data_IF_059627938081
#
_entry.id   IF_059627938081
#
_cell.length_a   1.000
_cell.length_b   1.000
_cell.length_c   1.000
_cell.angle_alpha   90.00
_cell.angle_beta   90.00
_cell.angle_gamma   90.00
#
_symmetry.space_group_name_H-M   'P 1'
#
loop_
_entity.id
_entity.type
_entity.pdbx_description
1 polymer ?
#
# COMPACT_ATOMS: atom_id res chain seq x y z
N UNK A 1 -13.05 7.96 27.98
CA UNK A 1 -13.52 7.09 26.68
C UNK A 1 -13.89 7.73 25.30
N UNK A 2 -12.37 7.84 24.60
CA UNK A 2 -12.91 8.71 23.30
C UNK A 2 -13.72 7.13 22.52
N UNK A 3 -14.93 7.44 21.98
CA UNK A 3 -15.37 7.14 20.91
C UNK A 3 -15.03 6.35 20.12
N UNK A 4 -14.43 5.50 19.75
CA UNK A 4 -13.33 5.12 18.35
C UNK A 4 -15.08 5.23 17.75
N UNK A 5 -15.07 6.39 16.74
CA UNK A 5 -16.21 6.34 15.34
C UNK A 5 -16.07 5.34 14.59
N UNK A 6 -16.96 4.26 14.29
CA UNK A 6 -16.57 3.22 13.31
C UNK A 6 -16.62 4.29 12.35
N UNK A 7 -14.98 3.69 11.90
CA UNK A 7 -14.54 4.21 10.11
C UNK A 7 -15.92 3.43 9.54
N UNK A 8 -16.51 4.17 8.65
CA UNK A 8 -17.27 3.73 7.55
C UNK A 8 -16.14 3.14 6.13
N UNK A 9 -15.73 1.99 6.44
CA UNK A 9 -14.80 1.19 5.58
C UNK A 9 -15.50 -0.36 5.04
N UNK A 10 -14.94 -0.10 3.62
CA UNK A 10 -14.94 -1.65 3.68
C UNK A 10 -14.16 -2.08 2.58
N UNK A 11 -14.05 -3.69 2.74
CA UNK A 11 -12.73 -4.20 1.79
C UNK A 11 -13.94 -5.09 0.90
N UNK A 12 -12.75 -5.37 -0.26
CA UNK A 12 -13.41 -6.20 -1.13
C UNK A 12 -12.12 -7.12 -1.61
N UNK A 13 -12.61 -8.23 -1.60
CA UNK A 13 -11.17 -9.25 -2.41
C UNK A 13 -12.18 -10.93 -2.63
N UNK A 14 -11.27 -11.31 -3.55
CA UNK A 14 -12.12 -12.52 -3.88
C UNK A 14 -11.02 -13.30 -4.58
N UNK A 15 -10.72 -14.77 -4.24
CA UNK A 15 -9.88 -16.05 -4.66
C UNK A 15 -10.34 -16.17 -6.09
N UNK A 16 -11.39 -15.79 -6.99
CA UNK A 16 -11.11 -15.60 -8.05
C UNK A 16 -10.30 -14.23 -9.15
N UNK A 17 -10.21 -13.44 -8.22
CA UNK A 17 -9.62 -12.17 -8.52
C UNK A 17 -8.34 -12.27 -7.69
N UNK A 18 -7.42 -12.96 -7.40
CA UNK A 18 -5.97 -12.55 -6.63
C UNK A 18 -5.80 -11.32 -6.49
N UNK A 19 -5.48 -10.92 -7.67
CA UNK A 19 -4.44 -10.14 -7.90
C UNK A 19 -5.31 -8.74 -7.59
N UNK A 20 -6.58 -8.46 -7.02
CA UNK A 20 -7.08 -7.32 -6.51
C UNK A 20 -7.67 -7.38 -5.74
N UNK A 21 -7.13 -6.16 -4.53
CA UNK A 21 -8.29 -5.91 -3.47
C UNK A 21 -8.34 -4.36 -3.76
N UNK A 22 -9.88 -3.72 -3.13
CA UNK A 22 -10.59 -2.73 -2.81
C UNK A 22 -10.41 -2.22 -1.88
N UNK A 23 -10.58 -1.21 -1.39
CA UNK A 23 -11.03 -0.27 0.04
C UNK A 23 -12.15 0.85 -0.74
N UNK A 24 -13.00 0.74 -0.15
CA UNK A 24 -13.61 1.83 -0.02
C UNK A 24 -13.70 2.85 1.34
N UNK A 25 -13.82 3.69 1.30
CA UNK A 25 -13.54 4.44 2.85
C UNK A 25 -14.68 5.74 2.50
N UNK A 26 -16.05 6.09 3.60
CA UNK A 26 -17.09 7.06 3.04
C UNK A 26 -16.69 8.11 4.71
N UNK A 27 -16.88 9.64 4.55
CA UNK A 27 -16.64 10.38 5.09
C UNK A 27 -16.00 10.61 6.28
N UNK A 28 -14.74 9.92 6.41
CA UNK A 28 -13.89 9.71 7.43
C UNK A 28 -12.46 10.80 7.34
N UNK A 29 -12.18 11.37 8.12
CA UNK A 29 -11.20 12.26 9.27
C UNK A 29 -10.16 11.49 9.62
N UNK A 30 -10.08 9.57 9.79
CA UNK A 30 -8.74 9.28 10.06
C UNK A 30 -7.67 9.56 8.90
N UNK A 31 -6.45 9.82 9.91
CA UNK A 31 -5.25 10.12 9.44
C UNK A 31 -4.41 9.07 9.41
N UNK A 32 -3.72 8.35 8.26
CA UNK A 32 -2.67 7.27 8.31
C UNK A 32 -1.41 8.31 8.38
N UNK A 33 -0.50 7.41 9.51
CA UNK A 33 0.84 7.56 9.33
C UNK A 33 1.61 7.17 8.29
N UNK A 34 2.89 8.02 7.69
CA UNK A 34 3.63 7.35 6.64
C UNK A 34 3.87 5.85 6.73
N UNK A 35 3.03 5.67 5.35
CA UNK A 35 3.21 3.34 5.08
C UNK A 35 3.88 3.46 4.20
N UNK A 36 4.21 2.24 3.47
CA UNK A 36 3.97 1.60 2.14
C UNK A 36 3.51 0.46 1.94
N UNK A 37 3.46 -0.30 0.16
CA UNK A 37 2.49 -1.76 0.54
C UNK A 37 3.16 -2.09 -0.54
N UNK A 38 3.35 -3.71 -0.91
CA UNK A 38 4.03 -4.25 -1.77
C UNK A 38 3.45 -3.87 -3.24
N UNK A 39 2.36 -3.57 -2.95
CA UNK A 39 0.76 -3.64 -4.17
C UNK A 39 1.04 -2.18 -5.23
N UNK A 40 1.01 -2.38 -6.06
CA UNK A 40 0.69 -1.12 -7.26
C UNK A 40 -0.66 -0.52 -6.70
N UNK A 41 -0.76 0.85 -6.58
CA UNK A 41 -2.53 1.77 -5.83
C UNK A 41 -2.55 2.47 -6.98
N UNK A 42 -3.69 2.76 -6.91
CA UNK A 42 -4.51 3.49 -7.85
C UNK A 42 -6.11 3.94 -6.66
N UNK A 43 -5.52 5.09 -6.24
CA UNK A 43 -6.43 6.08 -5.54
C UNK A 43 -7.79 6.85 -6.63
N UNK A 44 -8.92 7.11 -6.19
CA UNK A 44 -9.91 7.95 -6.32
C UNK A 44 -10.77 9.07 -5.31
N UNK A 45 -10.24 10.26 -5.15
CA UNK A 45 -11.56 10.68 -4.52
C UNK A 45 -12.93 10.85 -5.33
N UNK A 46 -13.62 10.41 -4.21
CA UNK A 46 -15.10 10.54 -4.53
C UNK A 46 -15.91 11.64 -3.89
N UNK A 47 -15.18 12.47 -2.71
CA UNK A 47 -15.69 13.86 -1.79
C UNK A 47 -14.75 13.86 -0.80
N UNK A 48 -14.82 15.42 -0.91
CA UNK A 48 -13.74 16.29 -0.05
C UNK A 48 -12.69 15.92 -0.79
N UNK A 49 -11.50 16.62 -0.23
CA UNK A 49 -10.01 17.08 -0.58
C UNK A 49 -9.04 16.35 0.67
N UNK A 50 -7.99 15.88 -0.23
CA UNK A 50 -6.71 14.87 0.37
C UNK A 50 -5.39 15.52 -0.17
N UNK A 51 -4.63 15.98 1.13
CA UNK A 51 -3.18 16.19 1.36
C UNK A 51 -2.43 14.16 1.20
N UNK A 52 -1.86 14.79 -0.11
CA UNK A 52 -0.83 13.13 -0.35
C UNK A 52 0.50 13.65 -0.10
N UNK A 53 1.38 13.44 0.84
CA UNK A 53 2.43 13.22 0.70
C UNK A 53 3.01 11.94 0.44
N UNK A 54 3.73 11.98 -0.93
CA UNK A 54 4.50 10.99 -1.51
C UNK A 54 5.93 11.28 -2.01
N UNK A 55 7.00 10.78 -1.49
CA UNK A 55 8.22 11.07 -2.19
C UNK A 55 8.92 12.23 -1.12
N UNK A 56 9.02 12.96 -1.98
CA UNK A 56 9.42 14.56 -1.37
C UNK A 56 8.52 15.44 -1.82
N UNK A 57 7.37 15.24 -2.39
CA UNK A 57 6.45 16.41 -2.79
C UNK A 57 5.12 15.92 -2.11
N UNK A 58 4.07 16.90 -1.42
CA UNK A 58 3.01 17.25 -1.46
C UNK A 58 1.64 17.56 -2.69
N UNK A 59 0.90 16.47 -2.98
CA UNK A 59 -0.36 16.63 -3.90
C UNK A 59 -1.40 16.93 -3.13
N UNK A 60 -1.73 17.83 -3.52
CA UNK A 60 -3.91 18.40 -3.30
C UNK A 60 -4.60 17.61 -3.94
N UNK A 61 -5.37 16.90 -3.97
CA UNK A 61 -6.33 15.82 -4.48
C UNK A 61 -7.63 16.17 -3.90
N UNK A 62 -8.58 16.40 -5.52
CA UNK A 62 -9.22 16.67 -5.20
C UNK A 62 -10.51 15.68 -6.15
N UNK A 63 -12.06 15.83 -5.64
CA UNK A 63 -12.89 15.27 -5.89
C UNK A 63 -12.21 14.68 -7.88
N UNK A 64 -12.67 13.69 -8.47
CA UNK A 64 -12.17 13.46 -9.58
C UNK A 64 -10.86 13.10 -10.13
N UNK A 65 -9.79 13.46 -8.91
CA UNK A 65 -8.23 12.64 -9.35
C UNK A 65 -7.96 11.61 -9.36
N UNK A 66 -7.52 11.28 -9.69
CA UNK A 66 -6.94 9.81 -9.63
C UNK A 66 -5.46 9.70 -8.95
N UNK A 67 -4.91 9.24 -7.84
CA UNK A 67 -3.66 8.79 -7.40
C UNK A 67 -3.31 7.37 -7.60
N UNK A 68 -1.87 7.32 -8.37
CA UNK A 68 -1.14 6.63 -8.22
C UNK A 68 0.47 6.61 -7.37
N UNK A 69 -0.02 4.89 -6.80
CA UNK A 69 1.02 5.11 -5.75
C UNK A 69 1.84 3.52 -6.13
N UNK A 70 3.40 3.72 -6.20
CA UNK A 70 4.35 2.87 -6.89
C UNK A 70 4.38 1.86 -5.43
N UNK A 71 4.88 0.37 -6.07
CA UNK A 71 4.87 -0.05 -4.81
C UNK A 71 6.59 0.17 -3.92
N UNK A 72 6.28 -0.42 -2.33
CA UNK A 72 6.93 -0.43 -1.35
C UNK A 72 7.33 1.37 -1.78
N UNK A 73 6.52 2.45 -2.18
CA UNK A 73 6.54 3.94 -2.02
C UNK A 73 5.93 4.18 -0.53
N UNK A 74 7.41 4.88 0.45
CA UNK A 74 6.27 5.83 1.24
C UNK A 74 5.04 6.95 1.22
N UNK A 75 3.90 6.60 1.89
CA UNK A 75 3.14 7.84 1.62
C UNK A 75 2.20 8.11 2.31
N UNK A 76 1.70 9.23 2.70
CA UNK A 76 0.59 9.57 3.61
C UNK A 76 -0.49 10.25 2.38
N UNK A 77 -2.04 9.78 2.66
CA UNK A 77 -2.99 10.70 2.17
C UNK A 77 -3.81 10.43 3.35
N UNK A 78 -3.90 12.23 3.60
CA UNK A 78 -4.64 12.61 4.74
C UNK A 78 -5.47 13.63 4.51
N UNK A 79 -7.11 13.87 5.29
CA UNK A 79 -7.66 14.80 5.17
C UNK A 79 -7.41 15.96 5.12
N UNK A 80 -7.71 17.14 5.13
CA UNK A 80 -7.37 18.31 5.34
C UNK A 80 -7.59 18.80 6.86
N UNK A 81 -7.29 19.11 7.61
CA UNK A 81 -7.69 19.57 9.35
C UNK A 81 -8.51 19.53 9.97
N UNK A 82 -9.64 19.35 10.21
CA UNK A 82 -11.60 19.27 10.47
C UNK A 82 -12.25 18.60 8.72
N UNK A 83 -11.92 18.47 7.99
CA UNK A 83 -12.50 18.05 7.47
C UNK A 83 -12.51 16.25 7.18
N UNK A 84 -13.76 15.68 6.55
CA UNK A 84 -13.70 14.40 6.31
C UNK A 84 -13.66 14.07 4.46
N UNK A 85 -13.40 12.87 4.03
CA UNK A 85 -13.21 12.87 2.78
C UNK A 85 -13.69 11.05 2.49
N UNK A 86 -14.37 11.31 1.28
CA UNK A 86 -14.78 9.40 0.59
C UNK A 86 -13.79 9.19 -0.47
N UNK A 87 -13.05 8.08 -0.45
CA UNK A 87 -12.64 7.49 -1.64
C UNK A 87 -11.96 5.90 -1.70
N UNK A 88 -11.68 6.20 -2.87
CA UNK A 88 -11.91 4.81 -3.31
C UNK A 88 -10.34 4.25 -3.53
N UNK A 89 -9.68 3.08 -3.18
CA UNK A 89 -8.76 2.31 -3.17
C UNK A 89 -8.42 1.21 -3.73
N UNK A 90 -7.84 0.66 -5.23
CA UNK A 90 -7.25 -0.85 -5.89
C UNK A 90 -6.15 -0.78 -5.25
N UNK A 91 -5.51 -2.01 -4.82
CA UNK A 91 -4.72 -2.61 -4.83
C UNK A 91 -3.91 -3.73 -5.47
N UNK A 92 -3.24 -3.42 -6.66
CA UNK A 92 -2.97 -4.56 -7.92
C UNK A 92 -1.80 -4.98 -7.52
N UNK A 93 -2.02 -6.54 -7.79
CA UNK A 93 -0.57 -7.23 -7.15
C UNK A 93 0.80 -6.78 -8.35
N UNK A 94 1.56 -6.65 -7.98
CA UNK A 94 2.76 -6.05 -8.66
C UNK A 94 3.52 -7.10 -9.55
N UNK A 95 3.70 -8.39 -9.09
CA UNK A 95 4.11 -8.98 -10.04
C UNK A 95 3.04 -9.60 -11.23
N UNK A 96 1.28 -9.39 -11.08
CA UNK A 96 0.64 -9.03 -12.31
C UNK A 96 0.81 -8.28 -13.14
N UNK A 97 0.85 -6.74 -12.47
CA UNK A 97 1.20 -5.78 -13.10
C UNK A 97 2.10 -5.52 -14.38
N UNK A 98 3.52 -6.12 -13.50
CA UNK A 98 4.78 -6.65 -14.78
C UNK A 98 4.20 -7.36 -15.89
N UNK A 99 3.66 -8.56 -15.60
CA UNK A 99 3.19 -9.34 -16.59
C UNK A 99 2.25 -9.02 -17.79
N UNK A 100 1.10 -7.73 -16.91
CA UNK A 100 0.36 -6.81 -17.89
C UNK A 100 0.76 -6.39 -19.11
N UNK A 101 2.66 -5.62 -18.32
CA UNK A 101 3.23 -4.51 -18.95
C UNK A 101 3.83 -5.07 -19.59
N UNK A 102 4.32 -6.24 -19.31
CA UNK A 102 5.63 -7.37 -20.87
C UNK A 102 4.64 -7.68 -21.70
N UNK A 103 3.15 -8.08 -21.43
CA UNK A 103 2.23 -8.56 -22.35
C UNK A 103 1.73 -7.75 -23.30
N UNK A 104 1.54 -6.35 -22.97
CA UNK A 104 0.82 -4.97 -23.84
C UNK A 104 2.15 -4.04 -24.16
N UNK A 105 3.03 -4.07 -23.67
CA UNK A 105 4.18 -2.89 -23.98
C UNK A 105 5.81 -3.80 -24.74
N UNK A 106 5.73 -4.67 -24.08
CA UNK A 106 6.85 -6.24 -25.80
C UNK A 106 8.15 -5.59 -24.52
N UNK A 107 7.90 -5.77 -23.59
CA UNK A 107 9.20 -5.37 -22.32
C UNK A 107 9.31 -5.79 -21.27
N UNK A 108 10.11 -6.33 -20.29
CA UNK A 108 10.29 -6.57 -19.33
C UNK A 108 10.94 -6.12 -18.44
N UNK A 109 9.69 -5.65 -17.50
CA UNK A 109 10.14 -4.58 -16.11
C UNK A 109 10.32 -5.19 -15.01
N UNK A 110 11.42 -4.97 -14.56
CA UNK A 110 11.74 -5.29 -13.36
C UNK A 110 11.30 -4.75 -12.01
N UNK A 111 10.97 -3.54 -12.40
CA UNK A 111 10.27 -2.39 -11.59
C UNK A 111 9.27 -1.84 -11.90
N UNK A 112 8.15 -1.45 -11.03
CA UNK A 112 6.89 -1.11 -11.76
C UNK A 112 6.63 0.77 -11.08
N UNK A 113 6.76 1.44 -11.64
CA UNK A 113 7.11 3.01 -11.52
C UNK A 113 6.22 4.14 -12.82
N UNK A 114 5.17 4.79 -11.91
CA UNK A 114 4.79 5.45 -12.63
C UNK A 114 5.52 7.52 -12.94
N UNK A 115 5.62 7.43 -14.16
CA UNK A 115 6.32 9.13 -14.29
C UNK A 115 5.55 10.13 -13.61
N UNK A 116 3.92 9.79 -13.69
CA UNK A 116 2.71 10.58 -13.03
C UNK A 116 2.22 10.25 -12.07
N UNK A 117 2.50 10.68 -11.02
CA UNK A 117 1.51 10.34 -10.30
C UNK A 117 0.00 10.37 -9.77
N UNK A 118 -0.58 12.22 -10.42
CA UNK A 118 -2.15 12.38 -10.28
C UNK A 118 -2.39 12.75 -11.49
N UNK A 119 -3.41 12.02 -11.55
CA UNK A 119 -4.28 12.11 -13.33
C UNK A 119 -5.70 12.71 -13.04
N UNK A 120 -5.68 13.98 -13.98
CA UNK A 120 -7.07 14.91 -13.82
C UNK A 120 -7.69 14.43 -15.01
N UNK A 121 -8.08 13.26 -15.44
CA UNK A 121 -8.93 12.70 -16.48
C UNK A 121 -10.36 12.19 -16.53
N UNK A 122 -11.78 12.81 -16.42
CA UNK A 122 -13.13 12.84 -16.22
C UNK A 122 -12.97 11.20 -16.64
N UNK A 123 -12.57 10.81 -17.79
CA UNK A 123 -12.95 9.43 -18.63
C UNK A 123 -12.27 8.30 -18.44
N UNK A 124 -11.01 8.44 -17.63
CA UNK A 124 -10.82 7.39 -16.58
C UNK A 124 -11.05 7.46 -15.82
N UNK A 125 -11.54 8.28 -14.79
CA UNK A 125 -12.00 8.47 -12.88
C UNK A 125 -13.06 7.70 -13.43
N UNK A 126 -14.58 8.00 -14.42
CA UNK A 126 -15.66 7.13 -14.49
C UNK A 126 -15.36 5.69 -14.97
N UNK A 127 -14.35 5.46 -15.72
CA UNK A 127 -13.96 3.95 -15.79
C UNK A 127 -13.51 3.23 -14.71
N UNK A 128 -12.50 4.34 -13.78
CA UNK A 128 -12.30 3.67 -12.11
C UNK A 128 -13.35 2.79 -11.77
N UNK A 129 -14.62 4.54 -11.64
CA UNK A 129 -15.39 4.13 -10.96
C UNK A 129 -16.36 2.57 -11.40
N UNK A 130 -16.46 2.50 -12.38
CA UNK A 130 -17.34 1.20 -12.96
C UNK A 130 -16.35 0.00 -12.89
N UNK A 131 -15.39 0.27 -12.75
CA UNK A 131 -14.68 -1.06 -12.15
C UNK A 131 -14.81 -1.05 -10.95
N UNK A 132 -15.00 -0.75 -9.61
CA UNK A 132 -15.05 -0.66 -8.59
C UNK A 132 -16.24 -0.77 -8.53
N UNK A 133 -17.64 -0.57 -8.67
CA UNK A 133 -19.00 -0.44 -9.21
C UNK A 133 -18.87 -2.20 -9.45
N UNK A 134 -18.21 -2.82 -10.63
CA UNK A 134 -18.48 -4.39 -10.92
C UNK A 134 -17.86 -5.33 -9.73
N UNK A 135 -16.88 -4.70 -9.38
CA UNK A 135 -16.26 -5.48 -7.81
C UNK A 135 -16.76 -5.78 -6.88
N UNK A 136 -17.82 -5.06 -6.39
CA UNK A 136 -18.74 -4.33 -5.19
C UNK A 136 -20.11 -5.18 -5.45
N UNK A 137 -20.49 -5.35 -6.61
CA UNK A 137 -21.70 -6.21 -7.57
C UNK A 137 -21.00 -7.51 -7.35
N UNK A 138 -19.90 -8.12 -7.37
CA UNK A 138 -19.84 -9.71 -7.50
C UNK A 138 -19.09 -9.64 -9.24
N UNK A 139 -20.00 -8.91 -10.17
CA UNK A 139 -19.17 -9.24 -11.27
C UNK A 139 -18.05 -9.23 -12.08
N UNK A 140 -17.23 -10.47 -11.33
CA UNK A 140 -15.81 -10.58 -10.88
C UNK A 140 -14.96 -10.57 -12.41
N UNK A 141 -15.92 -11.48 -14.06
CA UNK A 141 -15.05 -11.30 -14.70
C UNK A 141 -15.65 -10.31 -16.00
N UNK A 142 -16.09 -9.58 -15.21
CA UNK A 142 -16.59 -8.04 -16.13
C UNK A 142 -15.83 -7.04 -15.37
N UNK A 143 -15.35 -7.06 -14.44
CA UNK A 143 -14.23 -5.95 -13.26
C UNK A 143 -13.09 -6.24 -13.81
N UNK A 144 -12.35 -8.07 -14.27
CA UNK A 144 -11.41 -8.18 -14.67
C UNK A 144 -10.80 -7.66 -16.08
N UNK A 145 -11.92 -7.66 -16.95
CA UNK A 145 -12.33 -7.21 -18.55
C UNK A 145 -12.05 -5.39 -18.42
N UNK A 146 -12.70 -4.78 -17.64
CA UNK A 146 -12.49 -3.51 -17.63
C UNK A 146 -11.34 -2.82 -16.76
N UNK A 147 -11.15 -3.44 -15.41
CA UNK A 147 -9.70 -3.60 -15.42
C UNK A 147 -8.52 -3.17 -16.07
N UNK A 148 -8.55 -4.56 -17.14
CA UNK A 148 -7.71 -4.43 -17.90
C UNK A 148 -7.25 -3.50 -18.77
N UNK A 149 -8.45 -3.37 -19.40
CA UNK A 149 -8.77 -2.21 -20.35
C UNK A 149 -8.93 -0.83 -20.19
N UNK A 150 -8.90 -0.60 -18.96
CA UNK A 150 -8.61 0.70 -18.11
C UNK A 150 -6.96 0.96 -17.71
N UNK A 151 -6.47 -0.34 -17.30
CA UNK A 151 -4.66 -0.10 -17.15
C UNK A 151 -3.95 -0.12 -18.48
N UNK A 152 -4.10 -0.65 -19.57
CA UNK A 152 -3.45 -0.93 -20.90
C UNK A 152 -2.73 0.43 -21.34
N UNK A 153 -3.95 1.36 -21.43
CA UNK A 153 -3.55 2.95 -21.85
C UNK A 153 -2.13 3.83 -21.03
N UNK A 154 -2.70 3.28 -19.66
CA UNK A 154 -1.60 3.88 -17.96
C UNK A 154 -0.34 3.59 -18.34
N UNK A 155 -0.25 1.77 -18.80
CA UNK A 155 1.08 1.40 -18.50
C UNK A 155 2.07 1.70 -19.86
N UNK A 156 1.12 1.78 -21.25
CA UNK A 156 1.48 2.19 -21.85
C UNK A 156 2.15 3.82 -22.52
N UNK A 157 1.52 4.64 -21.43
CA UNK A 157 1.72 6.17 -21.37
C UNK A 157 2.37 6.94 -20.16
N UNK A 158 2.27 6.07 -19.08
CA UNK A 158 2.86 6.25 -17.66
C UNK A 158 4.07 5.42 -16.94
N UNK A 159 3.71 4.15 -17.41
CA UNK A 159 4.51 2.74 -16.99
C UNK A 159 5.61 2.36 -17.76
N UNK A 160 5.79 3.26 -18.26
CA UNK A 160 6.99 2.75 -19.18
C UNK A 160 8.61 2.84 -18.84
N UNK A 161 9.41 1.99 -19.01
CA UNK A 161 10.79 2.26 -18.27
C UNK A 161 11.32 4.12 -18.99
N UNK A 162 11.93 4.75 -17.76
CA UNK A 162 12.16 5.57 -18.09
C UNK A 162 13.62 5.71 -18.78
N UNK A 163 13.74 6.04 -20.26
CA UNK A 163 15.12 5.85 -20.69
C UNK A 163 16.09 5.98 -19.75
N UNK A 164 17.32 4.79 -19.68
CA UNK A 164 18.10 4.63 -19.00
C UNK A 164 18.79 5.90 -18.56
N UNK A 165 18.66 6.93 -18.65
CA UNK A 165 19.63 8.24 -18.21
C UNK A 165 19.06 8.66 -16.89
N UNK A 166 18.07 7.84 -16.12
CA UNK A 166 18.72 8.29 -14.30
C UNK A 166 19.82 7.27 -14.55
N UNK A 167 20.79 8.34 -13.83
CA UNK A 167 22.14 7.98 -12.78
C UNK A 167 21.49 7.02 -12.40
N UNK A 168 22.35 5.85 -11.95
CA UNK A 168 22.38 4.81 -10.82
C UNK A 168 22.98 5.69 -9.85
N UNK A 169 22.06 5.63 -9.11
CA UNK A 169 22.11 6.82 -7.62
C UNK A 169 23.90 5.74 -7.35
N UNK A 170 24.74 6.62 -6.84
CA UNK A 170 26.09 6.63 -6.46
C UNK A 170 25.79 5.18 -5.54
N UNK A 171 26.60 3.97 -5.62
CA UNK A 171 26.26 3.21 -4.50
C UNK A 171 27.12 3.66 -3.32
N UNK A 172 26.17 4.31 -2.06
CA UNK A 172 26.77 5.00 -1.05
C UNK A 172 27.18 3.62 -0.18
N UNK A 173 28.23 3.75 0.77
CA UNK A 173 27.96 2.64 2.27
C UNK A 173 26.51 2.68 2.67
N UNK A 174 25.67 3.76 2.31
CA UNK A 174 24.19 3.92 3.02
C UNK A 174 23.22 2.66 2.78
N UNK A 175 23.70 2.33 1.32
CA UNK A 175 22.34 1.86 0.92
C UNK A 175 22.86 0.29 0.94
N UNK A 176 24.17 -0.20 1.33
CA UNK A 176 24.10 -1.21 2.06
C UNK A 176 24.24 -1.88 3.22
N UNK A 177 23.86 -0.44 3.59
CA UNK A 177 23.53 -0.59 5.39
C UNK A 177 21.91 -0.51 5.10
N UNK A 178 21.43 0.24 4.34
CA UNK A 178 19.72 -0.55 4.45
C UNK A 178 19.49 -1.14 3.97
N UNK A 179 20.11 -1.92 2.93
CA UNK A 179 19.34 -3.31 1.98
C UNK A 179 19.77 -4.26 3.75
N UNK A 180 20.72 -4.41 4.21
CA UNK A 180 21.18 -5.29 5.15
C UNK A 180 20.06 -5.03 5.94
N UNK A 181 19.86 -4.19 6.82
CA UNK A 181 18.62 -3.99 7.96
C UNK A 181 17.54 -4.33 6.86
N UNK A 182 17.24 -4.04 6.09
CA UNK A 182 15.70 -4.86 5.64
C UNK A 182 15.69 -5.92 5.18
N UNK A 183 16.62 -6.63 4.68
CA UNK A 183 17.06 -8.13 4.49
C UNK A 183 16.96 -8.78 6.25
N UNK A 184 17.66 -8.10 7.07
CA UNK A 184 17.65 -9.03 8.65
C UNK A 184 16.12 -8.80 8.68
N UNK A 185 15.02 -7.50 8.80
CA UNK A 185 14.36 -7.47 9.33
C UNK A 185 13.10 -8.18 8.70
N UNK A 186 13.45 -8.59 7.25
CA UNK A 186 12.29 -9.64 6.65
C UNK A 186 12.40 -10.96 6.75
N UNK A 187 14.04 -11.52 7.30
CA UNK A 187 14.16 -12.62 7.18
C UNK A 187 13.22 -13.78 8.23
N UNK A 188 12.31 -13.21 8.90
CA UNK A 188 11.60 -13.86 10.32
C UNK A 188 10.94 -12.72 10.53
N UNK A 189 9.67 -12.34 10.60
CA UNK A 189 8.58 -11.15 10.95
C UNK A 189 8.77 -11.48 12.37
N UNK A 190 8.47 -12.68 12.74
CA UNK A 190 8.34 -13.31 14.01
C UNK A 190 9.35 -12.69 15.38
N UNK A 191 10.55 -13.47 14.59
CA UNK A 191 11.78 -13.63 15.39
C UNK A 191 12.72 -12.23 15.43
N UNK A 192 12.42 -10.87 14.57
CA UNK A 192 12.50 -10.01 13.70
C UNK A 192 14.12 -9.55 14.73
N UNK A 193 15.23 -9.12 14.29
CA UNK A 193 16.49 -8.87 14.93
C UNK A 193 15.86 -7.20 15.93
N UNK A 194 16.58 -6.99 17.24
CA UNK A 194 16.39 -5.72 18.15
C UNK A 194 17.42 -4.59 16.89
N UNK A 195 17.07 -3.29 17.30
CA UNK A 195 17.65 -1.86 16.61
C UNK A 195 19.02 -2.57 17.32
N UNK A 196 18.80 -2.77 18.44
CA UNK A 196 20.95 -2.96 19.23
C UNK A 196 20.98 -4.11 18.33
N UNK A 197 20.79 -5.29 18.50
CA UNK A 197 21.48 -6.49 17.34
C UNK A 197 21.90 -5.89 15.78
N UNK A 198 21.44 -5.33 15.15
CA UNK A 198 21.48 -4.37 13.96
C UNK A 198 22.44 -3.25 14.23
N UNK A 199 22.70 -2.79 15.17
CA UNK A 199 23.67 -1.91 15.97
C UNK A 199 25.08 -2.56 15.78
N UNK A 200 25.16 -3.39 16.35
CA UNK A 200 26.11 -4.44 16.70
C UNK A 200 26.67 -5.48 15.68
N UNK A 201 25.75 -5.61 14.41
CA UNK A 201 26.23 -6.46 13.40
C UNK A 201 26.64 -5.65 12.36
N UNK A 202 26.14 -4.40 12.15
CA UNK A 202 26.44 -3.47 11.66
C UNK A 202 27.59 -2.20 11.88
N UNK A 203 28.44 -2.47 13.36
CA UNK A 203 29.31 -1.62 14.08
C UNK A 203 28.58 -0.22 14.14
N UNK A 204 27.59 -0.30 14.22
CA UNK A 204 27.00 0.96 13.82
C UNK A 204 26.32 1.93 15.08
N UNK A 205 25.98 2.97 15.28
CA UNK A 205 24.97 3.75 16.36
C UNK A 205 23.23 3.55 15.78
N UNK A 206 22.54 2.69 16.54
CA UNK A 206 21.63 2.51 16.31
C UNK A 206 20.50 4.20 15.64
N UNK A 207 21.10 5.21 16.17
CA UNK A 207 20.54 6.37 15.87
C UNK A 207 21.21 6.90 13.97
N UNK A 208 22.09 6.24 14.08
CA UNK A 208 22.88 6.12 12.32
C UNK A 208 22.35 5.36 11.71
N UNK A 209 21.56 3.97 12.14
CA UNK A 209 20.62 3.17 11.17
C UNK A 209 19.54 3.50 11.15
N UNK A 210 19.16 4.64 11.95
CA UNK A 210 17.23 5.18 12.23
C UNK A 210 17.59 6.19 11.24
N UNK A 211 18.41 7.28 11.42
CA UNK A 211 18.71 8.25 10.34
C UNK A 211 19.06 7.70 8.84
N UNK A 212 20.14 6.88 8.45
CA UNK A 212 19.97 6.47 7.36
C UNK A 212 19.34 5.71 6.55
N UNK A 213 18.34 4.98 7.40
CA UNK A 213 17.23 3.95 6.84
C UNK A 213 16.00 4.98 6.09
N UNK A 214 15.66 5.80 7.34
CA UNK A 214 14.60 6.57 7.14
C UNK A 214 15.08 7.55 5.49
N UNK A 215 16.71 8.14 5.68
CA UNK A 215 17.02 8.99 4.18
C UNK A 215 16.79 8.12 3.41
N UNK A 216 16.72 7.08 3.37
CA UNK A 216 16.66 6.30 2.09
C UNK A 216 15.34 5.51 2.14
N UNK A 217 14.71 5.49 2.69
CA UNK A 217 13.31 4.44 2.42
C UNK A 217 12.40 5.62 2.86
N UNK A 218 12.61 6.61 3.31
CA UNK A 218 11.50 7.70 4.02
C UNK A 218 10.33 7.43 5.40
N UNK A 219 10.76 5.98 5.87
CA UNK A 219 10.23 5.60 6.92
C UNK A 219 11.51 4.99 8.24
N UNK A 220 11.17 4.74 9.06
CA UNK A 220 11.87 4.19 10.06
C UNK A 220 12.20 2.90 10.04
N UNK A 221 13.29 1.85 10.55
CA UNK A 221 12.98 0.49 10.30
C UNK A 221 12.04 -0.50 10.99
N UNK A 222 11.79 0.28 11.99
CA UNK A 222 10.48 -0.12 12.87
C UNK A 222 9.29 0.49 12.48
N UNK A 223 9.02 1.40 11.48
CA UNK A 223 8.05 1.19 11.21
C UNK A 223 7.64 0.34 9.82
N UNK A 224 8.57 0.08 8.77
CA UNK A 224 8.89 -0.99 7.92
C UNK A 224 8.97 -2.11 8.60
N UNK A 225 9.04 -2.62 9.59
CA UNK A 225 8.83 -4.29 10.33
C UNK A 225 7.65 -3.80 10.51
N UNK A 226 6.82 -3.29 10.91
CA UNK A 226 5.30 -2.96 11.70
C UNK A 226 4.59 -3.18 9.93
N UNK A 227 5.02 -2.50 9.13
CA UNK A 227 4.25 -2.49 7.56
C UNK A 227 4.38 -3.70 7.12
N UNK A 228 5.60 -4.44 7.29
CA UNK A 228 5.84 -6.06 6.53
C UNK A 228 4.46 -7.00 7.36
N UNK A 229 4.90 -6.95 8.72
CA UNK A 229 3.96 -7.46 9.46
C UNK A 229 2.20 -7.44 9.20
N UNK A 230 1.92 -5.88 8.88
CA UNK A 230 0.85 -5.92 8.80
C UNK A 230 -0.03 -6.29 7.41
N UNK A 231 1.03 -6.60 6.39
CA UNK A 231 0.55 -7.05 5.16
C UNK A 231 0.82 -8.74 5.03
N UNK A 232 1.50 -9.50 5.92
CA UNK A 232 1.41 -10.25 6.18
C UNK A 232 0.19 -11.04 7.02
N UNK A 233 -0.27 -10.07 7.99
CA UNK A 233 -1.57 -10.17 8.96
C UNK A 233 -2.59 -10.35 7.70
N UNK A 234 -2.79 -9.10 7.11
CA UNK A 234 -3.56 -9.07 5.68
C UNK A 234 -3.93 -10.67 5.08
N UNK A 235 -2.38 -10.99 4.55
CA UNK A 235 -2.38 -12.32 3.71
C UNK A 235 -2.94 -13.45 4.33
N UNK A 236 -2.97 -13.55 5.90
CA UNK A 236 -3.11 -14.57 6.80
C UNK A 236 -4.59 -14.94 6.98
N UNK A 237 -5.11 -13.40 7.04
CA UNK A 237 -6.98 -13.33 7.37
C UNK A 237 -7.36 -13.68 6.15
N UNK A 238 -6.61 -13.45 5.04
CA UNK A 238 -7.74 -13.94 3.44
C UNK A 238 -7.84 -15.17 3.32
N UNK A 239 -6.43 -15.90 4.10
CA UNK A 239 -6.67 -17.15 4.02
C UNK A 239 -7.48 -18.09 5.04
N UNK A 240 -7.83 -17.07 5.93
CA UNK A 240 -8.55 -17.77 6.73
C UNK A 240 -8.15 -18.18 8.10
N UNK A 241 -7.23 -17.30 8.48
CA UNK A 241 -6.47 -17.94 9.48
C UNK A 241 -7.26 -17.19 10.76
N UNK A 242 -7.65 -18.11 12.17
CA UNK A 242 -8.14 -17.35 12.91
C UNK A 242 -6.88 -16.18 13.79
N UNK A 243 -7.83 -14.75 14.46
CA UNK A 243 -7.56 -13.68 14.64
C UNK A 243 -6.15 -13.79 15.74
N UNK A 244 -6.59 -14.91 16.92
CA UNK A 244 -5.17 -15.03 17.68
C UNK A 244 -4.36 -15.69 17.11
N UNK A 245 -4.55 -16.48 16.05
CA UNK A 245 -3.48 -17.41 15.19
C UNK A 245 -2.23 -15.68 14.54
N UNK A 246 -3.02 -15.25 13.65
CA UNK A 246 -2.10 -14.35 12.79
C UNK A 246 -1.87 -13.11 13.60
N UNK A 247 -2.51 -12.57 15.02
CA UNK A 247 -1.37 -11.78 15.84
C UNK A 247 0.02 -12.07 15.97
N UNK A 248 0.01 -13.80 16.61
CA UNK A 248 1.02 -14.59 16.89
C UNK A 248 2.06 -14.60 15.09
N UNK A 249 1.77 -15.32 14.62
CA UNK A 249 2.22 -15.78 13.51
C UNK A 249 2.94 -14.48 12.57
N UNK A 250 2.11 -12.97 12.65
CA UNK A 250 2.65 -12.05 12.21
C UNK A 250 3.74 -10.91 12.68
N UNK A 251 4.08 -11.46 13.90
CA UNK A 251 5.14 -11.31 14.80
C UNK A 251 4.90 -10.54 16.02
N UNK A 252 3.75 -10.02 16.27
CA UNK A 252 3.48 -9.26 17.18
C UNK A 252 3.42 -9.98 18.83
N UNK A 253 3.94 -9.35 19.94
CA UNK A 253 4.00 -9.62 21.03
C UNK A 253 2.26 -9.87 21.83
N UNK A 254 1.31 -8.95 21.44
CA UNK A 254 0.24 -9.52 21.99
C UNK A 254 -0.99 -8.88 21.71
N UNK A 255 -2.43 -9.32 21.36
CA UNK A 255 -3.15 -9.15 20.57
C UNK A 255 -3.58 -7.37 20.65
N UNK A 256 -3.48 -6.71 21.59
CA UNK A 256 -3.82 -5.11 21.76
C UNK A 256 -2.56 -4.26 20.71
N UNK A 257 -1.27 -5.00 20.88
CA UNK A 257 -0.26 -4.26 19.86
C UNK A 257 -0.41 -4.34 18.61
N UNK A 258 -0.92 -5.87 17.96
CA UNK A 258 -1.48 -5.98 16.84
C UNK A 258 -2.96 -5.44 16.53
N UNK A 259 -3.71 -5.06 17.70
CA UNK A 259 -5.10 -4.76 16.66
C UNK A 259 -4.80 -3.20 16.52
N UNK A 260 -4.01 -2.31 17.49
CA UNK A 260 -3.63 -1.12 17.68
C UNK A 260 -2.88 -0.81 16.32
N UNK A 261 -1.93 -1.32 16.07
CA UNK A 261 -0.91 -1.39 15.03
C UNK A 261 -1.89 -1.56 13.49
N UNK A 262 -2.58 -2.82 13.39
CA UNK A 262 -3.46 -2.88 12.39
C UNK A 262 -4.43 -1.98 11.86
N UNK A 263 -5.20 -1.05 12.87
CA UNK A 263 -5.87 0.08 12.93
C UNK A 263 -5.42 1.29 12.18
N UNK A 264 -3.92 1.37 13.20
CA UNK A 264 -3.30 2.44 12.46
C UNK A 264 -2.52 2.60 10.89
N UNK A 265 -2.41 1.42 10.13
CA UNK A 265 -2.04 1.06 8.84
C UNK A 265 -3.59 0.87 7.75
N UNK A 266 -4.51 -0.10 8.44
CA UNK A 266 -5.44 -0.26 7.72
C UNK A 266 -7.38 0.80 7.82
N UNK A 267 -7.19 1.53 8.95
CA UNK A 267 -8.10 2.12 9.27
C UNK A 267 -9.19 1.38 9.22
N UNK A 268 -8.87 -0.14 9.99
CA UNK A 268 -10.03 -1.09 10.27
C UNK A 268 -9.72 -1.86 11.34
N UNK A 269 -10.34 -2.51 12.11
CA UNK A 269 -9.73 -3.55 12.62
C UNK A 269 -9.67 -4.83 12.40
N UNK A 270 -9.01 -5.59 12.96
CA UNK A 270 -8.83 -7.18 12.04
C UNK A 270 -9.86 -7.89 11.76
N UNK A 271 -10.69 -7.82 12.58
CA UNK A 271 -12.14 -8.55 12.45
C UNK A 271 -13.44 -7.45 11.64
N UNK A 272 -12.96 -6.11 10.89
CA UNK A 272 -13.35 -5.79 10.46
C UNK A 272 -12.91 -6.25 8.77
N UNK A 273 -11.90 -6.27 9.14
CA UNK A 273 -11.09 -6.21 7.66
C UNK A 273 -11.26 -7.90 6.91
N UNK A 274 -11.04 -8.60 7.95
CA UNK A 274 -11.79 -10.31 7.91
C UNK A 274 -13.10 -10.50 7.32
N UNK A 275 -13.86 -9.67 7.79
CA UNK A 275 -15.84 -9.76 7.73
C UNK A 275 -15.68 -9.22 6.21
N UNK A 276 -14.99 -7.89 6.03
CA UNK A 276 -15.26 -7.59 4.59
C UNK A 276 -14.56 -8.69 3.38
N UNK A 277 -13.51 -9.55 3.74
CA UNK A 277 -13.01 -10.19 2.64
C UNK A 277 -14.10 -11.38 2.53
N UNK A 278 -14.76 -11.78 3.72
CA UNK A 278 -15.48 -13.12 3.52
C UNK A 278 -16.81 -13.21 3.19
N UNK A 279 -17.65 -11.91 3.53
CA UNK A 279 -18.73 -11.36 2.79
C UNK A 279 -19.50 -11.19 1.68
N UNK A 280 -17.90 -11.35 0.61
CA UNK A 280 -18.14 -10.63 -0.61
C UNK A 280 -18.11 -12.29 -1.54
N UNK A 281 -18.26 -13.52 -0.65
CA UNK A 281 -17.86 -14.87 -1.75
C UNK A 281 -19.31 -15.13 -2.31
#
# INVERSE_FOLDING_TARGET
MSSVHAINQSYWFSPRLPHVESRSTRNSSHAYKTHSHAQFSIGAIEHGETLCHYRNETYHLQVGDLIFIDPQQPHSCNPLPGKTRSYHMLYLDTEWCLDQIAAHCGYQAETLRCSRIVLRDPALFIRYQHVVTLLYRGEITSADHHLKAMLEPIWRQYCLPAPSCLPALPHHASQNTTRHVRERLLNNLQESPSLETLAEELNLRRETIVRQFRHDTGITPMAFLNNARIEYAKSLLKQGTPLVDVSYQSGFCDQSHFHKTFVQYTAATPGQYARSIFDNK
#
